data_IF_029112872665
#
_entry.id   IF_029112872665
#
_cell.length_a   1.000
_cell.length_b   1.000
_cell.length_c   1.000
_cell.angle_alpha   90.00
_cell.angle_beta   90.00
_cell.angle_gamma   90.00
#
_symmetry.space_group_name_H-M   'P 1'
#
loop_
_entity.id
_entity.type
_entity.pdbx_description
1 polymer ?
#
# COMPACT_ATOMS: atom_id res chain seq x y z
N UNK A 1 -16.03 3.65 21.56
CA UNK A 1 -15.43 5.04 21.49
C UNK A 1 -16.07 6.61 21.29
N UNK A 2 -16.92 6.58 20.88
CA UNK A 2 -18.12 7.80 21.35
C UNK A 2 -18.08 7.74 23.15
N UNK A 3 -18.37 7.22 23.67
CA UNK A 3 -18.65 7.15 25.14
C UNK A 3 -17.52 7.70 25.77
N UNK A 4 -16.32 7.56 25.29
CA UNK A 4 -15.32 7.73 25.98
C UNK A 4 -14.47 9.03 26.00
N UNK A 5 -14.68 9.42 24.36
CA UNK A 5 -14.07 10.73 23.87
C UNK A 5 -15.51 11.46 22.79
N UNK A 6 -16.22 11.62 23.74
CA UNK A 6 -17.50 12.45 23.50
C UNK A 6 -17.31 13.96 22.88
N UNK A 7 -16.01 14.57 22.49
CA UNK A 7 -16.00 15.26 22.08
C UNK A 7 -14.95 15.16 20.69
N UNK A 8 -14.70 13.95 20.05
CA UNK A 8 -14.49 13.61 18.93
C UNK A 8 -15.22 13.27 17.92
N UNK A 9 -15.20 13.72 17.00
CA UNK A 9 -16.23 14.24 15.76
C UNK A 9 -16.54 12.70 14.90
N UNK A 10 -14.95 12.50 14.53
CA UNK A 10 -14.25 11.38 13.55
C UNK A 10 -12.86 10.94 14.31
N UNK A 11 -13.38 10.17 14.41
CA UNK A 11 -12.34 8.72 14.19
C UNK A 11 -11.42 8.25 13.30
N UNK A 12 -10.21 8.63 13.04
CA UNK A 12 -9.46 8.07 11.90
C UNK A 12 -8.42 6.83 12.33
N UNK A 13 -8.87 6.29 12.02
CA UNK A 13 -7.51 4.21 12.61
C UNK A 13 -6.21 4.94 11.54
N UNK A 14 -5.11 4.58 12.34
CA UNK A 14 -4.05 5.04 11.55
C UNK A 14 -3.82 3.92 10.14
N UNK A 15 -3.47 4.57 9.08
CA UNK A 15 -3.23 4.04 7.77
C UNK A 15 -5.05 3.56 7.41
N UNK A 16 -6.14 4.26 7.93
CA UNK A 16 -7.28 4.71 7.11
C UNK A 16 -6.94 5.41 6.03
N UNK A 17 -7.92 5.12 4.43
CA UNK A 17 -8.40 5.65 4.08
C UNK A 17 -8.85 6.80 3.83
N UNK A 18 -9.03 7.01 4.76
CA UNK A 18 -9.78 9.19 5.10
C UNK A 18 -11.07 9.04 5.03
N UNK A 19 -11.71 7.95 4.82
CA UNK A 19 -13.22 7.64 4.54
C UNK A 19 -14.24 8.11 5.63
N UNK A 20 -13.66 7.91 6.53
CA UNK A 20 -14.48 8.33 7.69
C UNK A 20 -14.89 9.97 7.88
N UNK A 21 -13.46 10.40 7.51
CA UNK A 21 -13.53 12.28 7.15
C UNK A 21 -14.61 12.65 6.29
N UNK A 22 -14.33 12.23 5.44
CA UNK A 22 -15.36 12.47 3.96
C UNK A 22 -16.48 12.35 4.63
N UNK A 23 -17.01 11.23 4.89
CA UNK A 23 -18.44 10.68 5.21
C UNK A 23 -18.43 11.42 6.26
N UNK A 24 -18.22 12.04 7.42
CA UNK A 24 -18.12 12.99 8.42
C UNK A 24 -19.16 14.40 8.24
N UNK A 25 -17.88 14.96 7.14
CA UNK A 25 -17.62 16.77 6.22
C UNK A 25 -19.42 16.55 5.21
N UNK A 26 -19.40 14.98 4.49
CA UNK A 26 -20.59 14.84 3.77
C UNK A 26 -21.89 14.88 4.80
N UNK A 27 -21.96 14.69 5.96
CA UNK A 27 -23.14 14.72 6.51
C UNK A 27 -24.54 13.56 5.82
N UNK A 28 -24.13 13.04 4.94
CA UNK A 28 -25.34 12.50 4.18
C UNK A 28 -25.86 13.58 2.80
N UNK A 29 -25.88 14.22 2.67
CA UNK A 29 -26.58 14.84 1.76
C UNK A 29 -25.79 15.70 0.59
N UNK A 30 -26.03 15.43 -0.48
CA UNK A 30 -25.54 15.77 -1.71
C UNK A 30 -24.73 14.53 -2.37
N UNK A 31 -25.78 13.13 -1.85
CA UNK A 31 -24.66 11.82 -2.32
C UNK A 31 -24.99 11.64 -3.53
N UNK A 32 -25.58 12.48 -4.66
CA UNK A 32 -25.47 12.02 -5.95
C UNK A 32 -24.37 12.81 -7.04
N UNK A 33 -24.63 14.09 -6.65
CA UNK A 33 -23.82 15.11 -7.05
C UNK A 33 -22.37 15.51 -6.55
N UNK A 34 -22.19 15.18 -5.62
CA UNK A 34 -21.00 14.86 -5.15
C UNK A 34 -20.45 13.57 -5.13
N UNK A 35 -21.25 12.48 -4.99
CA UNK A 35 -20.22 11.39 -6.10
C UNK A 35 -20.46 11.26 -7.04
N UNK A 36 -20.72 11.75 -8.09
CA UNK A 36 -20.33 11.89 -9.05
C UNK A 36 -18.99 12.71 -9.56
N UNK A 37 -19.14 13.96 -9.08
CA UNK A 37 -18.08 14.81 -8.80
C UNK A 37 -16.58 13.97 -8.26
N UNK A 38 -16.95 13.44 -6.94
CA UNK A 38 -15.68 12.46 -6.57
C UNK A 38 -15.71 11.53 -6.75
N UNK A 39 -16.16 11.01 -7.85
CA UNK A 39 -15.84 9.51 -8.51
C UNK A 39 -15.30 9.92 -9.73
N UNK A 40 -15.80 11.60 -10.60
CA UNK A 40 -14.89 12.36 -11.50
C UNK A 40 -13.68 12.72 -11.23
N UNK A 41 -13.20 13.58 -10.10
CA UNK A 41 -12.30 13.44 -8.85
C UNK A 41 -10.98 12.30 -8.76
N UNK A 42 -11.78 11.46 -7.95
CA UNK A 42 -11.86 10.03 -7.77
C UNK A 42 -11.01 9.32 -9.23
N UNK A 43 -11.68 9.17 -10.18
CA UNK A 43 -11.00 9.08 -11.69
C UNK A 43 -10.25 9.82 -12.27
N UNK A 44 -10.02 11.27 -12.02
CA UNK A 44 -8.43 12.14 -11.68
C UNK A 44 -7.37 11.33 -11.24
N UNK A 45 -8.05 10.80 -9.81
CA UNK A 45 -6.23 10.70 -9.08
C UNK A 45 -6.33 9.03 -9.06
N UNK A 46 -7.45 8.19 -10.06
CA UNK A 46 -7.56 6.93 -10.16
C UNK A 46 -6.55 6.90 -11.56
N UNK A 47 -6.35 7.56 -12.05
CA UNK A 47 -4.94 7.46 -13.08
C UNK A 47 -4.15 7.30 -12.20
N UNK A 48 -3.40 6.01 -13.18
CA UNK A 48 -1.99 5.67 -12.65
C UNK A 48 -0.88 6.54 -11.68
N UNK A 49 -0.26 6.34 -10.89
CA UNK A 49 0.65 7.22 -9.84
C UNK A 49 1.45 8.12 -11.08
N UNK A 50 1.00 9.53 -11.10
CA UNK A 50 1.75 10.83 -12.26
C UNK A 50 2.63 11.03 -11.19
N UNK A 51 3.78 10.41 -11.46
CA UNK A 51 5.38 11.56 -11.04
C UNK A 51 5.30 12.63 -11.13
N UNK A 52 5.49 13.69 -10.64
CA UNK A 52 6.10 14.92 -11.17
C UNK A 52 6.56 15.35 -12.37
N UNK A 53 6.44 16.08 -12.82
CA UNK A 53 7.25 16.30 -14.41
C UNK A 53 8.29 16.21 -14.60
N UNK A 54 9.41 17.25 -13.31
CA UNK A 54 10.50 17.19 -13.55
C UNK A 54 11.39 16.03 -13.34
N UNK A 55 10.94 14.91 -12.83
CA UNK A 55 11.04 13.72 -12.41
C UNK A 55 10.29 12.46 -13.20
N UNK A 56 9.75 12.61 -14.42
CA UNK A 56 9.13 11.90 -15.70
C UNK A 56 10.83 11.45 -15.94
N UNK A 57 10.29 10.24 -16.43
CA UNK A 57 11.77 9.47 -17.47
C UNK A 57 13.39 9.74 -16.63
N UNK A 58 13.52 10.88 -15.48
CA UNK A 58 14.40 10.95 -14.89
C UNK A 58 14.67 10.04 -13.30
N UNK A 59 13.69 9.60 -12.46
CA UNK A 59 13.75 8.67 -11.67
C UNK A 59 13.87 7.30 -12.02
N UNK A 60 14.79 6.83 -11.83
CA UNK A 60 15.04 5.37 -11.47
C UNK A 60 14.52 4.50 -10.78
N UNK A 61 14.63 4.83 -9.34
CA UNK A 61 14.04 3.98 -8.32
C UNK A 61 12.90 4.98 -7.63
N UNK A 62 12.12 3.82 -7.44
CA UNK A 62 10.90 4.64 -7.10
C UNK A 62 10.27 3.40 -5.40
N UNK A 63 9.67 4.55 -4.61
CA UNK A 63 9.32 3.32 -3.64
C UNK A 63 7.73 3.06 -3.79
N UNK A 64 7.35 1.65 -3.26
CA UNK A 64 6.28 1.31 -2.97
C UNK A 64 5.56 1.02 -1.92
N UNK A 65 4.68 1.14 -1.46
CA UNK A 65 4.32 0.70 -0.05
C UNK A 65 3.80 -0.28 -0.39
N UNK A 66 3.43 -1.58 0.24
CA UNK A 66 2.91 -3.04 0.01
C UNK A 66 2.02 -3.75 1.48
N UNK A 67 2.63 -2.93 2.33
CA UNK A 67 1.99 -3.25 3.60
C UNK A 67 1.83 -2.00 4.50
N UNK A 68 0.34 -1.68 5.37
CA UNK A 68 0.99 -0.66 6.24
C UNK A 68 0.28 -1.57 7.54
N UNK A 69 0.64 -0.45 8.44
CA UNK A 69 1.07 -1.00 10.18
C UNK A 69 1.51 -2.20 10.28
N UNK A 70 1.64 -3.29 11.52
CA UNK A 70 2.43 -4.23 12.16
C UNK A 70 1.66 -4.93 13.13
N UNK A 71 1.51 -6.24 12.72
CA UNK A 71 1.07 -7.36 13.95
C UNK A 71 1.67 -7.95 14.21
N UNK A 72 3.31 -7.63 14.28
CA UNK A 72 4.40 -8.71 15.15
C UNK A 72 4.66 -7.55 16.28
N UNK A 73 4.41 -9.24 17.28
CA UNK A 73 4.86 -8.38 18.93
C UNK A 73 6.15 -8.34 19.08
N UNK A 74 6.90 -7.00 18.71
CA UNK A 74 8.52 -7.09 19.25
C UNK A 74 8.32 -6.48 20.56
N UNK A 75 8.98 -6.83 21.79
CA UNK A 75 8.85 -6.28 23.27
C UNK A 75 9.10 -4.89 22.82
N UNK A 76 10.43 -4.00 22.23
CA UNK A 76 10.72 -3.14 21.50
C UNK A 76 9.74 -1.88 21.00
N UNK A 77 8.88 -2.94 20.25
CA UNK A 77 8.55 -1.64 19.07
C UNK A 77 6.89 -1.32 19.26
N UNK A 78 6.93 0.21 19.37
CA UNK A 78 5.84 0.74 19.84
C UNK A 78 4.99 1.10 18.11
N UNK A 79 5.32 0.91 16.95
CA UNK A 79 4.78 0.41 15.93
C UNK A 79 3.33 -0.41 15.96
N UNK A 80 2.98 -1.37 16.67
CA UNK A 80 1.55 -2.17 17.06
C UNK A 80 0.63 -1.50 17.06
N UNK A 81 0.93 -0.65 18.02
CA UNK A 81 -0.08 0.56 18.85
C UNK A 81 0.16 1.83 18.54
N UNK A 82 0.70 1.81 17.73
CA UNK A 82 1.03 3.75 16.81
C UNK A 82 0.48 3.79 14.72
N UNK A 83 0.31 2.22 14.29
CA UNK A 83 0.49 2.18 12.76
C UNK A 83 -0.76 1.20 12.86
N UNK A 84 -1.56 0.83 13.55
CA UNK A 84 -2.49 0.24 13.75
C UNK A 84 -1.97 -1.59 13.19
N UNK A 85 -3.16 -2.32 12.99
CA UNK A 85 -3.21 -3.12 12.72
C UNK A 85 -2.40 -3.72 11.03
N UNK A 86 -1.55 -4.90 10.94
CA UNK A 86 -1.00 -5.26 9.49
C UNK A 86 -2.33 -5.08 8.70
N UNK A 87 -2.47 -4.36 7.28
CA UNK A 87 -2.86 -4.49 6.35
C UNK A 87 -2.19 -4.50 4.96
N UNK A 88 -2.43 -5.63 4.20
CA UNK A 88 -1.55 -5.87 3.03
C UNK A 88 -2.49 -5.77 2.05
N UNK A 89 -1.91 -4.79 0.71
CA UNK A 89 -2.26 -3.58 -0.32
C UNK A 89 -2.65 -5.02 -0.99
N UNK A 90 -4.17 -5.47 -1.89
CA UNK A 90 -4.12 -6.00 -2.84
C UNK A 90 -3.17 -5.94 -4.15
N UNK A 91 -2.53 -7.14 -4.15
CA UNK A 91 -1.81 -7.44 -6.08
C UNK A 91 -2.16 -6.48 -7.01
N UNK A 92 -3.71 -6.29 -7.35
CA UNK A 92 -3.87 -5.80 -8.62
C UNK A 92 -3.54 -4.11 -8.17
N UNK A 93 -3.86 -3.51 -7.39
CA UNK A 93 -3.46 -2.29 -7.19
C UNK A 93 -2.38 -1.82 -6.91
N UNK A 94 -0.89 -3.05 -6.40
CA UNK A 94 0.04 -2.75 -6.35
C UNK A 94 1.08 -2.93 -8.27
N UNK A 95 0.24 -3.62 -8.74
CA UNK A 95 0.96 -4.33 -10.11
C UNK A 95 0.53 -2.84 -10.76
N UNK A 96 -1.06 -2.65 -10.68
CA UNK A 96 -1.39 -0.98 -11.24
C UNK A 96 -0.58 -0.06 -10.77
N UNK A 97 -0.48 0.34 -9.78
CA UNK A 97 0.88 1.39 -9.49
C UNK A 97 2.34 0.93 -10.19
N UNK A 98 2.82 0.01 -9.95
CA UNK A 98 4.21 -0.50 -10.34
C UNK A 98 4.47 -0.20 -12.04
N UNK A 99 3.36 -0.50 -12.73
CA UNK A 99 2.66 -0.63 -13.83
C UNK A 99 2.89 0.93 -14.26
N UNK A 100 2.27 1.89 -13.73
CA UNK A 100 2.01 2.98 -13.78
C UNK A 100 3.46 3.86 -14.02
N UNK A 101 4.11 3.61 -12.91
CA UNK A 101 5.76 3.92 -12.45
C UNK A 101 6.48 3.69 -13.89
N UNK A 102 6.12 2.22 -14.28
CA UNK A 102 7.24 1.84 -15.02
C UNK A 102 7.46 2.95 -16.67
N UNK A 103 5.80 2.97 -17.28
CA UNK A 103 5.28 3.75 -18.37
C UNK A 103 6.25 5.07 -18.29
N UNK A 104 6.64 5.62 -17.24
CA UNK A 104 6.85 6.87 -16.46
C UNK A 104 8.57 7.17 -16.51
N UNK A 105 9.31 5.30 -16.95
CA UNK A 105 10.39 5.72 -16.74
C UNK A 105 11.02 4.66 -15.48
N UNK A 106 10.59 4.53 -14.74
CA UNK A 106 10.95 4.17 -13.72
C UNK A 106 11.65 2.37 -13.89
N UNK A 107 12.53 2.05 -13.12
CA UNK A 107 13.65 1.09 -13.97
C UNK A 107 14.10 0.05 -12.00
N UNK A 108 13.30 0.50 -11.04
CA UNK A 108 13.60 -0.28 -10.08
C UNK A 108 12.62 0.60 -8.78
N UNK A 109 12.15 -0.57 -8.67
CA UNK A 109 10.72 -0.73 -7.57
C UNK A 109 11.24 -0.86 -6.21
N UNK A 110 10.81 -0.19 -4.92
CA UNK A 110 11.45 -0.43 -3.86
C UNK A 110 10.00 -0.77 -2.68
N UNK A 111 9.68 -1.81 -2.61
CA UNK A 111 8.62 -2.56 -1.87
C UNK A 111 9.05 -2.31 -0.31
N UNK A 112 7.78 -1.34 0.48
CA UNK A 112 7.84 -0.73 1.76
C UNK A 112 6.69 -1.56 2.31
N UNK A 113 7.55 -1.76 3.95
CA UNK A 113 6.69 -1.97 5.04
C UNK A 113 6.67 -2.00 6.53
N UNK A 114 6.32 -2.66 7.28
CA UNK A 114 6.88 -2.42 8.35
C UNK A 114 7.77 -3.80 8.26
N UNK A 115 7.51 -4.86 8.02
CA UNK A 115 7.45 -6.07 7.82
C UNK A 115 7.20 -6.93 6.65
N UNK A 116 8.05 -6.54 5.41
CA UNK A 116 7.72 -6.88 3.81
C UNK A 116 7.23 -8.72 3.71
N UNK A 117 8.06 -9.00 4.41
CA UNK A 117 7.96 -10.42 4.39
C UNK A 117 6.50 -11.28 4.89
N UNK A 118 5.83 -10.71 5.51
CA UNK A 118 4.75 -10.54 6.06
C UNK A 118 3.54 -10.30 5.03
N UNK A 119 3.84 -9.70 3.89
CA UNK A 119 2.98 -9.71 3.07
C UNK A 119 1.95 -10.87 2.74
N UNK A 120 0.86 -10.90 2.89
CA UNK A 120 -0.48 -11.71 2.94
C UNK A 120 -1.24 -12.41 3.81
N UNK A 121 -0.25 -12.39 5.11
CA UNK A 121 -0.48 -12.88 6.68
C UNK A 121 -1.92 -12.19 6.91
N UNK A 122 -2.27 -11.05 6.82
CA UNK A 122 -3.55 -10.72 6.72
C UNK A 122 -4.53 -11.58 6.58
N UNK A 123 -4.28 -12.10 5.14
CA UNK A 123 -5.26 -12.91 4.11
C UNK A 123 -5.61 -13.77 4.36
N UNK A 124 -6.95 -14.68 4.77
CA UNK A 124 -6.52 -16.18 5.04
C UNK A 124 -6.40 -16.55 3.70
N UNK A 125 -5.64 -17.52 2.79
CA UNK A 125 -5.46 -18.08 1.58
C UNK A 125 -4.97 -17.41 0.55
N UNK A 126 -4.59 -15.55 1.14
CA UNK A 126 -4.05 -14.94 0.14
C UNK A 126 -2.82 -15.20 -0.09
N UNK A 127 -2.20 -14.39 -1.11
CA UNK A 127 -1.22 -14.25 -1.69
C UNK A 127 -0.13 -13.80 -1.29
N UNK A 128 0.97 -14.46 -0.86
CA UNK A 128 2.16 -14.26 0.33
C UNK A 128 3.38 -13.14 -1.03
N UNK A 129 4.13 -12.52 -0.54
CA UNK A 129 5.15 -11.95 -0.82
C UNK A 129 6.18 -12.55 -2.00
N UNK A 130 6.52 -13.87 -2.07
CA UNK A 130 6.78 -14.57 -3.08
C UNK A 130 5.76 -14.18 -4.01
N UNK A 131 4.88 -14.55 -4.09
CA UNK A 131 3.67 -14.00 -5.10
C UNK A 131 3.67 -12.93 -5.66
N UNK A 132 3.84 -11.87 -4.84
CA UNK A 132 3.65 -10.78 -5.20
C UNK A 132 4.85 -10.10 -6.16
N UNK A 133 6.25 -10.73 -5.52
CA UNK A 133 7.59 -10.80 -6.37
C UNK A 133 7.29 -11.32 -7.67
N UNK A 134 6.93 -12.33 -7.95
CA UNK A 134 6.49 -12.85 -9.42
C UNK A 134 5.74 -11.91 -10.23
N UNK A 135 4.20 -11.63 -9.87
CA UNK A 135 3.85 -10.71 -10.41
C UNK A 135 4.15 -9.36 -10.93
N UNK A 136 5.33 -8.56 -10.16
CA UNK A 136 5.98 -7.33 -10.46
C UNK A 136 6.91 -7.72 -11.44
N UNK A 137 7.55 -9.04 -11.37
CA UNK A 137 8.84 -9.51 -12.17
C UNK A 137 8.50 -9.09 -13.65
N UNK A 138 7.02 -9.64 -13.86
CA UNK A 138 6.58 -9.75 -15.29
C UNK A 138 6.05 -8.26 -15.37
N UNK A 139 6.44 -7.28 -14.62
CA UNK A 139 6.04 -5.85 -15.66
C UNK A 139 7.14 -5.27 -16.21
N UNK A 140 6.63 -4.85 -18.00
CA UNK A 140 7.53 -4.76 -18.47
C UNK A 140 8.50 -3.42 -18.38
N UNK A 141 9.79 -2.85 -18.35
CA UNK A 141 10.41 -1.98 -17.89
C UNK A 141 10.53 -1.53 -16.69
N UNK A 142 10.64 -2.43 -15.56
CA UNK A 142 10.93 -3.34 -14.32
C UNK A 142 12.07 -3.76 -14.65
N UNK A 143 13.24 -3.54 -14.21
CA UNK A 143 14.44 -4.35 -14.24
C UNK A 143 14.72 -4.70 -12.85
N UNK A 144 14.55 -4.23 -11.98
CA UNK A 144 15.11 -4.76 -10.67
C UNK A 144 13.68 -4.31 -9.72
N UNK A 145 13.68 -5.64 -8.45
CA UNK A 145 12.33 -5.23 -7.39
C UNK A 145 13.59 -5.12 -6.45
N UNK A 146 13.06 -4.87 -5.39
CA UNK A 146 13.99 -4.63 -4.11
C UNK A 146 12.84 -4.55 -2.76
N UNK A 147 13.45 -5.60 -2.33
CA UNK A 147 13.02 -4.72 -1.07
C UNK A 147 12.92 -4.63 0.30
N UNK A 148 12.84 -4.15 1.64
CA UNK A 148 13.43 -3.91 2.44
C UNK A 148 13.00 -3.87 3.99
N UNK A 149 13.51 -4.57 5.09
CA UNK A 149 12.49 -4.62 6.62
C UNK A 149 12.21 -5.84 6.26
N UNK A 150 12.75 -7.08 6.44
CA UNK A 150 12.70 -8.44 5.83
C UNK A 150 12.87 -8.93 8.02
N UNK A 151 12.23 -9.26 8.24
CA UNK A 151 12.16 -10.30 9.70
C UNK A 151 12.62 -11.79 9.28
N UNK A 152 13.49 -11.93 10.57
CA UNK A 152 14.09 -13.36 9.91
C UNK A 152 13.06 -14.59 10.23
N UNK A 153 11.94 -14.37 11.08
CA UNK A 153 10.91 -15.56 11.50
C UNK A 153 10.00 -15.75 9.91
N UNK A 154 9.96 -14.76 9.15
CA UNK A 154 9.09 -15.06 8.14
C UNK A 154 9.67 -14.95 6.95
N UNK A 155 11.19 -15.06 6.56
CA UNK A 155 11.78 -15.57 5.33
C UNK A 155 11.49 -16.72 5.26
N UNK A 156 10.48 -16.83 4.07
CA UNK A 156 9.96 -18.47 3.98
C UNK A 156 11.00 -19.09 2.56
N UNK A 157 11.57 -19.99 2.58
CA UNK A 157 11.97 -20.64 1.64
C UNK A 157 11.34 -20.18 -0.38
N UNK A 158 9.85 -20.18 0.15
CA UNK A 158 9.07 -19.60 -1.43
C UNK A 158 9.76 -18.14 -1.89
N UNK A 159 10.16 -17.49 -0.74
CA UNK A 159 10.43 -16.06 -1.14
C UNK A 159 11.96 -16.50 -1.76
N UNK A 160 12.74 -17.24 -0.66
CA UNK A 160 14.48 -17.70 -1.08
C UNK A 160 14.08 -17.79 -2.68
N UNK A 161 13.34 -18.68 -3.17
CA UNK A 161 13.12 -19.34 -4.44
C UNK A 161 12.94 -18.24 -5.52
N UNK A 162 11.68 -17.40 -5.11
CA UNK A 162 11.24 -16.51 -5.60
C UNK A 162 12.29 -14.84 -5.85
N UNK A 163 13.28 -15.11 -5.08
CA UNK A 163 14.31 -13.77 -5.09
C UNK A 163 15.79 -14.72 -6.13
N UNK A 164 16.36 -15.46 -5.70
CA UNK A 164 16.60 -16.55 -7.22
C UNK A 164 16.08 -16.49 -8.27
N UNK A 165 15.02 -17.20 -8.79
CA UNK A 165 14.90 -16.73 -10.16
C UNK A 165 14.33 -16.22 -10.96
#
# INVERSE_FOLDING_TARGET
LEERFPYVDVFMEPSTDGMPLVSHLTQGDVQAFETAVTEQRHAWQDGGVLLPAHQLGKMVSAPVAIVYGCSHACAFCIIPQKRGKERSRPVGEIAAEVRSLATQGVKEVVLLGQIVDRYGYDVDNGPDLADLLRVINEIDGIERVRFLTSHPNYMTDKILYAVRD
#
